data_IF_639587588714
#
_entry.id   IF_639587588714
#
_cell.length_a   1.000
_cell.length_b   1.000
_cell.length_c   1.000
_cell.angle_alpha   90.00
_cell.angle_beta   90.00
_cell.angle_gamma   90.00
#
_symmetry.space_group_name_H-M   'P 1'
#
loop_
_entity.id
_entity.type
_entity.pdbx_description
1 polymer ?
#
# COMPACT_ATOMS: atom_id res chain seq x y z
N UNK A 1 14.13 17.04 -17.65
CA UNK A 1 13.10 16.49 -17.11
C UNK A 1 12.33 15.31 -17.98
N UNK A 2 13.12 13.98 -17.57
CA UNK A 2 12.46 12.68 -18.64
C UNK A 2 11.06 12.85 -18.08
N UNK A 3 10.26 12.20 -18.98
CA UNK A 3 9.19 12.21 -18.53
C UNK A 3 8.69 10.47 -18.33
N UNK A 4 8.18 10.66 -17.20
CA UNK A 4 7.21 10.08 -16.39
C UNK A 4 6.12 9.31 -16.90
N UNK A 5 6.35 7.95 -17.64
CA UNK A 5 5.30 7.27 -17.92
C UNK A 5 4.56 6.93 -16.67
N UNK A 6 2.81 7.30 -16.51
CA UNK A 6 1.84 6.53 -15.95
C UNK A 6 1.29 5.67 -16.88
N UNK A 7 1.67 4.26 -17.07
CA UNK A 7 1.04 3.51 -17.45
C UNK A 7 -0.69 3.19 -16.41
N UNK A 8 -1.42 3.37 -17.31
CA UNK A 8 -2.89 2.58 -16.81
C UNK A 8 -2.81 1.94 -18.05
N UNK A 9 -3.48 0.59 -17.38
CA UNK A 9 -3.50 -0.75 -17.78
C UNK A 9 -4.32 -1.31 -19.31
N UNK A 10 -4.14 -0.72 -19.62
CA UNK A 10 -4.76 -0.41 -21.38
C UNK A 10 -3.75 -0.53 -22.28
N UNK A 11 -2.70 -1.69 -22.48
CA UNK A 11 -1.87 -2.25 -23.43
C UNK A 11 -1.94 -3.42 -23.42
N UNK A 12 -2.31 -4.20 -24.88
CA UNK A 12 -2.04 -5.84 -24.87
C UNK A 12 -0.83 -6.02 -24.46
N UNK A 13 -0.63 -6.74 -23.59
CA UNK A 13 0.13 -8.03 -23.66
C UNK A 13 -0.53 -9.29 -22.01
N UNK A 14 -0.22 -10.55 -22.96
CA UNK A 14 -0.73 -11.66 -22.36
C UNK A 14 -1.06 -11.07 -20.95
N UNK A 15 -2.07 -11.29 -19.96
CA UNK A 15 -2.27 -11.45 -18.23
C UNK A 15 -1.68 -12.08 -17.72
N UNK A 16 -1.25 -13.37 -17.96
CA UNK A 16 -1.03 -14.51 -17.24
C UNK A 16 0.36 -14.46 -17.28
N UNK A 17 1.07 -14.32 -18.48
CA UNK A 17 2.87 -14.19 -17.82
C UNK A 17 3.37 -13.33 -17.30
N UNK A 18 2.69 -11.98 -17.29
CA UNK A 18 3.39 -10.30 -16.42
C UNK A 18 2.74 -10.83 -15.11
N UNK A 19 2.17 -11.28 -14.75
CA UNK A 19 1.20 -11.34 -13.11
C UNK A 19 1.94 -12.34 -11.98
N UNK A 20 3.00 -13.37 -12.90
CA UNK A 20 3.62 -14.36 -12.09
C UNK A 20 5.18 -13.79 -11.72
N UNK A 21 5.60 -13.19 -12.66
CA UNK A 21 7.15 -12.50 -12.58
C UNK A 21 7.30 -11.28 -11.88
N UNK A 22 6.33 -10.23 -11.92
CA UNK A 22 6.22 -9.22 -11.30
C UNK A 22 5.85 -10.02 -9.34
N UNK A 23 5.06 -10.99 -9.60
CA UNK A 23 4.75 -11.34 -7.92
C UNK A 23 6.23 -12.02 -7.31
N UNK A 24 6.84 -12.45 -7.96
CA UNK A 24 7.72 -13.29 -7.25
C UNK A 24 9.40 -12.40 -6.76
N UNK A 25 9.56 -11.73 -8.09
CA UNK A 25 10.74 -10.26 -8.37
C UNK A 25 10.75 -9.72 -7.18
N UNK A 26 9.43 -8.72 -6.80
CA UNK A 26 9.02 -7.88 -5.65
C UNK A 26 9.41 -8.00 -4.48
N UNK A 27 9.12 -9.21 -3.96
CA UNK A 27 9.32 -9.77 -2.65
C UNK A 27 10.76 -10.11 -2.56
N UNK A 28 11.60 -10.96 -3.17
CA UNK A 28 13.31 -11.02 -3.22
C UNK A 28 13.91 -10.27 -3.51
N UNK A 29 13.69 -8.77 -4.51
CA UNK A 29 15.01 -8.04 -4.84
C UNK A 29 14.96 -7.01 -3.54
N UNK A 30 13.69 -6.56 -2.45
CA UNK A 30 14.01 -5.51 -2.16
C UNK A 30 14.27 -5.37 -0.89
N UNK A 31 13.97 -6.85 -0.26
CA UNK A 31 14.19 -7.22 0.96
C UNK A 31 14.87 -8.10 1.88
N UNK A 32 16.43 -7.27 1.78
CA UNK A 32 17.04 -8.33 2.93
C UNK A 32 16.84 -8.22 3.78
N UNK A 33 16.08 -9.60 4.91
CA UNK A 33 15.50 -9.47 6.51
C UNK A 33 16.30 -9.24 7.37
N UNK A 34 16.43 -7.82 7.52
CA UNK A 34 17.07 -7.26 8.77
C UNK A 34 16.40 -7.55 10.02
N UNK A 35 17.42 -7.73 11.12
CA UNK A 35 16.73 -8.02 12.36
C UNK A 35 16.12 -7.20 12.91
N UNK A 36 15.08 -7.62 14.17
CA UNK A 36 14.45 -6.98 14.55
C UNK A 36 13.14 -6.30 14.11
N UNK A 37 12.75 -4.51 14.91
CA UNK A 37 11.56 -4.03 14.53
C UNK A 37 11.34 -4.37 12.52
N UNK A 38 12.32 -4.20 11.79
CA UNK A 38 12.15 -3.96 10.03
C UNK A 38 12.08 -5.52 9.78
N UNK A 39 12.37 -6.55 10.66
CA UNK A 39 11.63 -7.54 9.80
C UNK A 39 10.54 -7.94 10.09
N UNK A 40 9.98 -7.70 10.77
CA UNK A 40 8.48 -7.68 11.85
C UNK A 40 7.66 -6.83 10.73
N UNK A 41 8.01 -5.89 10.75
CA UNK A 41 7.44 -5.01 9.58
C UNK A 41 7.29 -5.36 8.15
N UNK A 42 8.59 -5.71 7.83
CA UNK A 42 8.36 -6.38 6.45
C UNK A 42 8.26 -7.46 6.44
N UNK A 43 7.74 -8.31 7.24
CA UNK A 43 7.03 -9.94 7.23
C UNK A 43 5.40 -9.49 7.14
N UNK A 44 5.40 -8.42 8.03
CA UNK A 44 3.69 -7.90 8.40
C UNK A 44 3.48 -7.19 6.76
N UNK A 45 3.93 -6.50 6.46
CA UNK A 45 3.91 -5.90 5.07
C UNK A 45 3.74 -6.85 3.90
N UNK A 46 4.68 -7.43 4.00
CA UNK A 46 4.74 -8.93 2.76
C UNK A 46 3.22 -9.84 2.80
N UNK A 47 3.03 -10.27 4.05
CA UNK A 47 1.90 -10.86 4.25
C UNK A 47 0.25 -9.96 4.05
N UNK A 48 0.18 -9.10 3.86
CA UNK A 48 -0.60 -7.75 3.72
C UNK A 48 -0.66 -8.13 2.13
N UNK A 49 0.38 -7.81 2.06
CA UNK A 49 0.39 -7.30 0.29
C UNK A 49 -0.35 -8.76 -0.12
N UNK A 50 0.38 -9.87 0.27
CA UNK A 50 -0.20 -11.22 -0.50
C UNK A 50 -1.49 -11.19 -0.40
N UNK A 51 -2.38 -11.17 0.54
CA UNK A 51 -3.63 -11.32 0.90
C UNK A 51 -4.56 -10.46 -0.15
N UNK A 52 -4.38 -8.66 -0.56
CA UNK A 52 -4.77 -7.74 -1.15
C UNK A 52 -4.51 -8.20 -2.08
N UNK A 53 -3.54 -8.75 -2.50
CA UNK A 53 -3.34 -9.07 -4.10
C UNK A 53 -3.98 -10.66 -4.67
N UNK A 54 -4.03 -11.16 -3.49
CA UNK A 54 -5.36 -12.22 -3.94
C UNK A 54 -6.53 -12.26 -4.47
N UNK A 55 -7.02 -11.10 -2.93
CA UNK A 55 -8.64 -10.45 -3.28
C UNK A 55 -8.71 -9.81 -4.46
N UNK A 56 -7.75 -9.09 -5.12
CA UNK A 56 -7.95 -8.24 -6.50
C UNK A 56 -8.50 -7.38 -6.10
N UNK A 57 -8.82 -6.65 -4.82
CA UNK A 57 -8.95 -5.75 -4.56
C UNK A 57 -8.03 -4.59 -4.69
N UNK A 58 -8.56 -3.53 -4.47
CA UNK A 58 -8.30 -1.89 -5.48
C UNK A 58 -7.08 -1.87 -6.50
N UNK A 59 -6.49 -1.01 -6.79
CA UNK A 59 -6.18 -0.29 -7.97
C UNK A 59 -4.78 -0.39 -7.57
N UNK A 60 -3.57 -1.00 -8.23
CA UNK A 60 -2.63 -0.91 -7.97
C UNK A 60 -1.81 0.22 -8.69
N UNK A 61 -1.26 1.65 -8.22
CA UNK A 61 -0.41 2.38 -9.23
C UNK A 61 0.60 2.20 -9.26
N UNK A 62 1.72 2.96 -10.40
CA UNK A 62 3.01 2.79 -9.95
C UNK A 62 3.41 3.52 -11.26
N UNK A 63 4.56 4.62 -10.46
CA UNK A 63 5.74 5.45 -11.54
C UNK A 63 6.45 4.23 -11.85
N UNK A 64 6.88 4.41 -13.59
CA UNK A 64 8.07 4.05 -13.76
C UNK A 64 8.95 4.71 -14.56
N UNK A 65 10.46 4.69 -14.60
CA UNK A 65 11.25 5.22 -15.37
C UNK A 65 11.41 4.59 -16.96
N UNK A 66 12.00 5.34 -17.72
CA UNK A 66 12.08 5.41 -19.33
C UNK A 66 12.62 3.65 -19.48
N UNK A 67 13.45 2.79 -18.52
CA UNK A 67 13.97 1.68 -18.57
C UNK A 67 13.08 0.36 -17.80
N UNK A 68 11.87 1.10 -17.59
CA UNK A 68 10.73 -0.21 -17.12
C UNK A 68 11.08 -0.14 -15.55
N UNK A 69 12.24 0.48 -14.60
CA UNK A 69 12.46 0.60 -13.51
C UNK A 69 10.93 1.02 -12.79
N UNK A 70 10.78 0.25 -11.26
CA UNK A 70 9.60 0.80 -10.41
C UNK A 70 9.89 1.97 -10.00
N UNK A 71 9.91 3.40 -9.93
CA UNK A 71 10.45 4.18 -9.05
C UNK A 71 9.03 4.74 -7.76
N UNK A 72 7.56 4.39 -7.88
CA UNK A 72 7.13 4.85 -6.93
C UNK A 72 5.95 3.75 -7.03
N UNK A 73 5.34 3.37 -6.14
CA UNK A 73 3.45 2.77 -6.07
C UNK A 73 3.05 3.04 -5.37
N UNK A 74 1.33 2.70 -4.84
CA UNK A 74 0.72 2.87 -4.10
C UNK A 74 -0.27 2.38 -4.43
N UNK A 75 -1.40 2.26 -3.35
CA UNK A 75 -2.66 1.66 -3.70
C UNK A 75 -3.69 2.75 -3.20
N UNK A 76 -4.87 2.40 -4.02
CA UNK A 76 -6.40 2.81 -4.01
C UNK A 76 -7.18 2.35 -3.91
N UNK A 77 -7.67 2.53 -3.02
CA UNK A 77 -9.26 1.62 -2.52
C UNK A 77 -10.27 2.00 -2.41
N UNK A 78 -11.31 1.90 -3.09
CA UNK A 78 -12.83 2.55 -3.15
C UNK A 78 -12.88 2.19 -1.68
N UNK A 79 -14.45 2.61 -1.25
CA UNK A 79 -15.15 2.55 -0.11
C UNK A 79 -16.11 1.26 -0.10
N UNK A 80 -16.30 0.49 -1.46
CA UNK A 80 -17.10 -0.77 -1.20
C UNK A 80 -15.99 -1.78 -0.83
N UNK A 81 -14.88 -1.89 -0.78
CA UNK A 81 -13.59 -2.69 -1.04
C UNK A 81 -13.87 -2.86 0.65
N UNK A 82 -14.49 -4.25 1.01
CA UNK A 82 -14.15 -4.97 2.32
C UNK A 82 -12.34 -4.76 3.17
N UNK A 83 -12.58 -4.22 4.12
CA UNK A 83 -11.10 -4.40 5.23
C UNK A 83 -10.89 -5.63 4.95
N UNK A 84 -9.59 -6.49 5.22
CA UNK A 84 -9.07 -7.22 5.56
C UNK A 84 -9.69 -8.08 6.92
N UNK A 85 -10.14 -8.81 6.73
CA UNK A 85 -10.90 -10.22 7.78
C UNK A 85 -10.24 -10.42 8.52
N UNK A 86 -10.24 -10.24 9.79
CA UNK A 86 -9.67 -11.27 10.80
C UNK A 86 -9.12 -12.69 10.64
N UNK A 87 -10.17 -13.26 9.47
CA UNK A 87 -10.31 -14.64 9.24
C UNK A 87 -8.45 -14.83 8.31
N UNK A 88 -8.74 -13.89 7.16
CA UNK A 88 -7.77 -13.32 5.93
C UNK A 88 -6.04 -13.00 6.99
N UNK A 89 -6.69 -12.34 8.02
CA UNK A 89 -5.18 -12.51 8.81
C UNK A 89 -4.79 -13.21 9.19
N UNK A 90 -5.89 -14.06 10.03
CA UNK A 90 -5.61 -15.74 10.68
C UNK A 90 -4.32 -16.73 9.52
N UNK A 91 -5.15 -17.00 8.62
CA UNK A 91 -4.94 -17.38 7.60
C UNK A 91 -3.68 -16.75 6.60
N UNK A 92 -3.24 -15.53 6.58
CA UNK A 92 -2.05 -14.85 6.63
C UNK A 92 -1.05 -15.08 7.16
N UNK A 93 -1.35 -15.80 8.24
CA UNK A 93 -0.38 -16.40 9.38
C UNK A 93 0.10 -15.32 10.79
N UNK A 94 -0.85 -14.37 11.07
CA UNK A 94 -0.64 -13.38 12.47
C UNK A 94 -0.56 -14.15 12.94
N UNK A 95 -0.83 -15.70 13.43
CA UNK A 95 -0.81 -16.35 14.43
C UNK A 95 0.79 -16.90 14.96
N UNK A 96 1.63 -16.29 13.57
CA UNK A 96 3.22 -16.83 13.67
C UNK A 96 3.93 -15.74 14.43
N UNK A 97 3.14 -14.71 13.97
CA UNK A 97 3.83 -13.41 14.89
C UNK A 97 4.48 -13.14 16.33
N UNK A 98 3.05 -13.67 17.43
CA UNK A 98 4.07 -14.13 18.49
C UNK A 98 4.67 -14.85 18.87
N UNK A 99 4.96 -15.87 18.13
CA UNK A 99 6.14 -16.59 17.79
C UNK A 99 7.31 -16.36 17.58
N UNK A 100 7.82 -15.54 16.30
CA UNK A 100 8.48 -14.69 15.47
C UNK A 100 9.34 -13.64 16.22
N UNK A 101 7.92 -12.69 16.63
CA UNK A 101 8.55 -11.70 17.40
C UNK A 101 8.58 -11.08 18.64
N UNK A 102 7.26 -12.13 19.59
CA UNK A 102 7.33 -11.51 20.85
C UNK A 102 6.10 -11.22 20.93
N UNK A 103 5.22 -11.38 21.96
CA UNK A 103 4.22 -10.88 22.41
C UNK A 103 3.57 -9.28 22.59
N UNK A 104 5.04 -8.51 22.91
CA UNK A 104 5.39 -7.49 23.26
C UNK A 104 4.81 -6.59 21.81
N UNK A 105 6.15 -7.03 21.18
CA UNK A 105 6.15 -6.23 19.25
C UNK A 105 4.64 -6.32 18.79
N UNK A 106 4.05 -7.83 18.96
CA UNK A 106 2.41 -7.77 18.48
C UNK A 106 1.44 -7.18 19.26
N UNK A 107 1.62 -6.61 20.59
CA UNK A 107 0.75 -5.54 21.71
C UNK A 107 0.91 -4.21 20.80
N UNK A 108 2.23 -3.73 21.08
CA UNK A 108 2.05 -2.24 20.37
C UNK A 108 1.67 -2.18 18.37
N UNK A 109 1.90 -3.34 18.08
CA UNK A 109 1.53 -3.46 16.87
C UNK A 109 0.09 -3.19 16.71
N UNK A 110 -0.34 -4.04 17.30
CA UNK A 110 -2.23 -4.02 17.56
C UNK A 110 -2.69 -3.07 18.14
N UNK A 111 -1.75 -2.07 19.15
CA UNK A 111 -2.22 -0.96 19.71
C UNK A 111 -1.86 0.37 18.63
N UNK A 112 -1.01 0.19 17.66
CA UNK A 112 -0.89 0.97 17.12
C UNK A 112 -1.99 1.27 15.32
N UNK A 113 -2.59 -0.21 15.15
CA UNK A 113 -3.50 -0.36 14.52
C UNK A 113 -4.60 -0.16 14.70
N UNK A 114 -4.78 -0.37 16.00
CA UNK A 114 -6.38 0.05 16.47
C UNK A 114 -6.56 1.51 16.83
N UNK A 115 -5.19 2.09 16.63
CA UNK A 115 -5.25 3.39 16.58
C UNK A 115 -5.91 4.12 15.78
N UNK A 116 -4.95 3.53 14.30
CA UNK A 116 -4.92 3.92 13.01
C UNK A 116 -6.32 4.21 12.13
N UNK A 117 -7.44 2.69 12.74
CA UNK A 117 -8.37 2.10 12.34
C UNK A 117 -9.60 3.25 12.52
N UNK A 118 -9.07 3.60 14.17
CA UNK A 118 -10.24 4.72 15.29
C UNK A 118 -10.19 6.04 14.04
N UNK A 119 -8.94 6.75 13.77
CA UNK A 119 -8.62 7.65 13.08
C UNK A 119 -9.22 7.43 11.37
N UNK A 120 -9.16 6.63 11.22
CA UNK A 120 -9.59 5.93 9.35
C UNK A 120 -11.16 6.58 9.68
N UNK A 121 -11.81 5.50 10.71
CA UNK A 121 -13.32 5.04 11.01
C UNK A 121 -13.68 6.88 11.15
N UNK A 122 -13.19 7.75 12.09
CA UNK A 122 -13.87 9.33 11.41
C UNK A 122 -13.84 10.28 10.19
N UNK A 123 -12.95 9.82 9.28
CA UNK A 123 -12.31 9.97 8.16
C UNK A 123 -14.02 9.53 7.34
N UNK A 124 -14.07 8.62 7.50
CA UNK A 124 -15.27 7.40 7.02
C UNK A 124 -16.54 7.83 6.87
N UNK A 125 -16.29 8.27 8.44
CA UNK A 125 -17.59 8.62 8.57
C UNK A 125 -17.96 10.34 7.98
N UNK A 126 -17.06 11.03 7.71
CA UNK A 126 -17.20 12.49 7.19
C UNK A 126 -17.51 12.49 5.55
N UNK A 127 -16.65 11.17 5.14
CA UNK A 127 -16.69 11.26 3.62
C UNK A 127 -16.79 10.07 3.44
N UNK A 128 -18.53 9.99 2.74
CA UNK A 128 -18.91 8.64 2.33
C UNK A 128 -18.82 7.74 1.34
N UNK A 129 -17.98 9.01 0.22
CA UNK A 129 -17.60 8.65 -0.82
C UNK A 129 -16.29 8.95 -1.00
N UNK A 130 -15.07 7.76 -1.04
CA UNK A 130 -13.47 7.83 -0.77
C UNK A 130 -12.96 6.86 -1.28
N UNK A 131 -11.52 7.51 -1.87
CA UNK A 131 -10.78 6.85 -2.06
C UNK A 131 -9.68 6.46 -0.62
N UNK A 132 -9.39 5.15 -0.54
CA UNK A 132 -7.74 5.27 0.78
C UNK A 132 -6.66 5.06 -0.17
N UNK A 133 -5.62 6.41 0.38
CA UNK A 133 -4.60 5.96 -0.21
C UNK A 133 -3.47 5.03 1.03
N UNK A 134 -2.89 3.41 0.19
CA UNK A 134 -2.22 3.25 0.81
C UNK A 134 -0.56 2.42 0.65
N UNK A 135 -0.35 2.81 1.39
CA UNK A 135 1.07 2.21 1.07
C UNK A 135 2.03 2.70 0.34
N UNK A 136 2.07 4.15 -0.09
CA UNK A 136 2.56 5.00 -0.43
C UNK A 136 4.34 4.62 -0.47
N UNK A 137 5.18 4.23 -1.45
CA UNK A 137 6.67 4.29 -1.22
C UNK A 137 7.25 4.55 -2.67
N UNK A 138 8.29 5.70 -2.46
CA UNK A 138 8.90 5.61 -3.81
C UNK A 138 10.74 5.44 -2.88
N UNK A 139 10.72 5.29 -4.76
CA UNK A 139 12.49 4.61 -4.15
C UNK A 139 13.74 5.64 -3.43
N UNK A 140 14.68 4.80 -2.46
CA UNK A 140 15.04 5.91 -1.95
C UNK A 140 16.06 7.37 -3.10
N UNK A 141 16.88 6.77 -3.78
CA UNK A 141 17.40 7.59 -4.90
C UNK A 141 16.33 8.76 -5.09
N UNK A 142 14.56 8.54 -5.65
CA UNK A 142 14.30 9.76 -5.89
C UNK A 142 13.31 10.15 -5.03
N UNK A 143 13.62 9.88 -3.89
CA UNK A 143 12.60 11.01 -2.74
C UNK A 143 13.07 12.06 -2.71
N UNK A 144 12.17 13.04 -2.28
CA UNK A 144 12.60 14.53 -2.57
C UNK A 144 12.86 15.14 -3.90
N UNK A 145 12.52 14.06 -5.03
CA UNK A 145 12.15 14.55 -6.58
C UNK A 145 10.82 15.05 -7.03
N UNK A 146 9.85 14.54 -6.05
CA UNK A 146 8.45 14.60 -6.44
C UNK A 146 7.98 13.82 -7.26
N UNK A 147 8.31 12.50 -7.59
CA UNK A 147 7.86 11.63 -8.57
C UNK A 147 6.76 10.70 -7.63
N UNK A 148 6.60 10.59 -6.40
CA UNK A 148 5.58 10.32 -5.71
C UNK A 148 4.26 11.84 -5.97
N UNK A 149 4.74 12.67 -5.40
CA UNK A 149 3.78 14.00 -5.80
C UNK A 149 2.75 13.88 -7.35
N UNK A 150 4.23 13.52 -8.24
CA UNK A 150 3.48 13.71 -9.69
C UNK A 150 2.67 12.77 -9.94
N UNK A 151 2.96 11.23 -9.50
CA UNK A 151 2.28 10.19 -9.65
C UNK A 151 0.72 9.96 -9.19
N UNK A 152 0.40 10.07 -7.57
CA UNK A 152 -0.29 10.51 -6.92
C UNK A 152 -1.63 11.50 -7.38
N UNK A 153 -0.75 12.61 -8.13
CA UNK A 153 -1.48 14.20 -8.70
C UNK A 153 -2.45 13.59 -9.63
N UNK A 154 -1.92 12.42 -10.66
CA UNK A 154 -2.43 11.65 -11.73
C UNK A 154 -3.87 10.70 -11.16
N UNK A 155 -3.43 9.99 -10.03
CA UNK A 155 -4.74 9.17 -9.67
C UNK A 155 -5.32 9.81 -8.91
N UNK A 156 -5.07 11.01 -8.35
CA UNK A 156 -6.44 12.04 -7.87
C UNK A 156 -7.21 12.61 -8.51
N UNK A 157 -6.90 13.23 -10.08
CA UNK A 157 -7.43 13.59 -10.87
C UNK A 157 -8.45 12.27 -11.53
N UNK A 158 -7.78 11.17 -11.56
CA UNK A 158 -8.68 9.78 -12.15
C UNK A 158 -10.03 9.87 -11.23
N UNK A 159 -9.75 10.19 -9.53
CA UNK A 159 -10.57 10.27 -8.30
C UNK A 159 -11.63 11.05 -8.42
N UNK A 160 -11.40 12.10 -8.87
CA UNK A 160 -11.73 13.33 -9.00
C UNK A 160 -12.90 13.54 -10.00
N UNK A 161 -12.84 13.19 -11.27
CA UNK A 161 -13.11 12.87 -12.33
C UNK A 161 -14.32 11.69 -12.10
N UNK A 162 -14.34 10.72 -11.08
CA UNK A 162 -15.16 9.65 -10.54
C UNK A 162 -15.70 10.32 -9.13
N UNK A 163 -15.52 11.43 -8.89
CA UNK A 163 -16.05 12.20 -7.96
C UNK A 163 -16.08 11.59 -5.96
N UNK A 164 -14.97 10.59 -5.99
CA UNK A 164 -14.28 10.21 -5.00
C UNK A 164 -13.23 11.28 -4.44
N UNK A 165 -13.65 11.58 -2.87
CA UNK A 165 -13.11 12.33 -2.28
C UNK A 165 -11.56 11.51 -2.03
N UNK A 166 -10.56 12.00 -1.91
CA UNK A 166 -8.74 11.14 -1.43
C UNK A 166 -9.03 11.77 -0.19
N UNK A 167 -9.61 11.37 1.10
CA UNK A 167 -9.22 12.09 2.61
C UNK A 167 -8.01 11.28 3.17
N UNK A 168 -7.12 12.68 3.71
CA UNK A 168 -5.63 12.43 4.06
C UNK A 168 -5.95 12.89 5.23
N UNK A 169 -5.45 11.78 6.29
CA UNK A 169 -4.81 12.51 7.77
C UNK A 169 -3.82 12.82 7.68
N UNK A 170 -3.58 14.14 8.75
CA UNK A 170 -2.28 14.71 8.67
C UNK A 170 -2.10 14.16 9.93
N UNK A 171 -1.46 13.55 10.44
CA UNK A 171 -0.72 12.98 11.81
C UNK A 171 -0.44 13.80 12.58
N UNK A 172 -0.44 15.05 11.99
CA UNK A 172 0.19 16.13 12.55
C UNK A 172 0.02 17.13 13.69
N UNK A 173 -1.00 17.00 13.87
CA UNK A 173 -2.01 17.92 14.82
C UNK A 173 -1.95 17.63 16.00
N UNK A 174 -1.89 16.61 16.64
CA UNK A 174 -2.27 16.15 17.74
C UNK A 174 -1.07 15.71 18.92
N UNK A 175 -0.30 16.36 18.47
CA UNK A 175 1.23 16.31 19.77
C UNK A 175 1.71 16.96 20.34
N UNK A 176 0.49 17.85 21.30
CA UNK A 176 1.37 19.06 21.81
C UNK A 176 0.82 18.25 23.40
#
# INVERSE_FOLDING_TARGET
MEKLQCLSEEGELSPAARRLSLKVHFIATFFQIPPGRVAALTWMFSRNYRIRAGHGHGKFNGAFSADGKLLCCFWLFAEDVPGLSLWDMLRGGLLEMPFRFGLTSMRRLLAVAKWTDAALDRLKQEHSKHLLLERMVVLPDYQGSGVGTAALSLALKEADTCGRAVPWASLVEDVV
#
